data_IF_824445194396
#
_entry.id   IF_824445194396
#
_cell.length_a   1.000
_cell.length_b   1.000
_cell.length_c   1.000
_cell.angle_alpha   90.00
_cell.angle_beta   90.00
_cell.angle_gamma   90.00
#
_symmetry.space_group_name_H-M   'P 1'
#
loop_
_entity.id
_entity.type
_entity.pdbx_description
1 polymer ?
#
# COMPACT_ATOMS: atom_id res chain seq x y z
N UNK A 1 -17.59 8.12 -53.67
CA UNK A 1 -16.16 7.14 -53.13
C UNK A 1 -16.17 7.37 -51.57
N UNK A 2 -16.67 5.59 -51.25
CA UNK A 2 -16.93 5.21 -50.31
C UNK A 2 -15.72 5.64 -48.90
N UNK A 3 -15.86 6.73 -48.39
CA UNK A 3 -14.49 6.63 -46.86
C UNK A 3 -14.12 5.19 -46.46
N UNK A 4 -13.18 4.51 -46.95
CA UNK A 4 -13.15 3.03 -46.14
C UNK A 4 -13.14 3.90 -44.99
N UNK A 5 -14.08 2.70 -43.71
CA UNK A 5 -14.29 2.93 -42.43
C UNK A 5 -12.57 2.47 -42.03
N UNK A 6 -12.02 3.40 -41.67
CA UNK A 6 -11.09 3.79 -40.87
C UNK A 6 -10.94 2.31 -39.80
N UNK A 7 -10.23 1.22 -39.99
CA UNK A 7 -10.02 0.24 -39.01
C UNK A 7 -9.70 0.15 -38.10
N UNK A 8 -9.07 1.16 -37.77
CA UNK A 8 -7.81 1.14 -36.25
C UNK A 8 -7.77 2.60 -35.76
N UNK A 9 -7.73 2.87 -35.13
CA UNK A 9 -7.80 4.36 -34.11
C UNK A 9 -6.24 4.77 -33.95
N UNK A 10 -5.29 6.01 -34.24
CA UNK A 10 -4.33 6.59 -33.54
C UNK A 10 -4.10 6.65 -32.27
N UNK A 11 -3.45 6.67 -31.25
CA UNK A 11 -3.12 6.92 -30.11
C UNK A 11 -3.23 8.17 -29.62
N UNK A 12 -3.16 9.68 -30.38
CA UNK A 12 -4.12 10.45 -29.89
C UNK A 12 -5.69 10.75 -29.72
N UNK A 13 -6.39 9.99 -30.63
CA UNK A 13 -7.80 9.76 -31.20
C UNK A 13 -8.08 8.72 -30.09
N UNK A 14 -7.65 7.85 -29.78
CA UNK A 14 -8.09 7.10 -28.52
C UNK A 14 -7.93 7.57 -26.99
N UNK A 15 -6.95 8.61 -27.15
CA UNK A 15 -6.34 9.11 -25.93
C UNK A 15 -7.93 10.25 -25.39
N UNK A 16 -7.75 10.93 -26.93
CA UNK A 16 -8.80 12.23 -26.42
C UNK A 16 -10.20 11.56 -26.26
N UNK A 17 -10.79 10.47 -27.33
CA UNK A 17 -11.68 10.05 -26.62
C UNK A 17 -11.91 9.87 -25.26
N UNK A 18 -10.91 8.45 -24.64
CA UNK A 18 -10.86 8.29 -23.35
C UNK A 18 -11.04 9.23 -22.52
N UNK A 19 -10.47 10.07 -23.17
CA UNK A 19 -10.36 11.64 -21.42
C UNK A 19 -11.66 11.66 -21.18
N UNK A 20 -12.11 12.42 -22.71
CA UNK A 20 -13.34 12.91 -22.76
C UNK A 20 -14.85 11.83 -21.79
N UNK A 21 -14.44 10.21 -22.09
CA UNK A 21 -15.53 9.35 -21.54
C UNK A 21 -15.08 9.53 -20.16
N UNK A 22 -13.82 9.48 -19.58
CA UNK A 22 -13.07 9.12 -18.59
C UNK A 22 -13.80 10.65 -17.45
N UNK A 23 -13.59 11.79 -17.94
CA UNK A 23 -14.24 13.12 -17.40
C UNK A 23 -15.64 13.03 -17.12
N UNK A 24 -16.37 12.76 -18.09
CA UNK A 24 -18.11 12.53 -18.17
C UNK A 24 -18.55 11.45 -16.71
N UNK A 25 -17.54 10.86 -16.26
CA UNK A 25 -17.77 9.67 -15.11
C UNK A 25 -16.96 10.33 -14.37
N UNK A 26 -16.87 11.61 -13.59
CA UNK A 26 -15.87 12.15 -12.65
C UNK A 26 -15.04 11.41 -12.38
N UNK A 27 -14.55 10.56 -13.10
CA UNK A 27 -12.62 9.98 -12.63
C UNK A 27 -11.49 10.69 -12.35
N UNK A 28 -11.20 10.78 -11.30
CA UNK A 28 -10.01 11.63 -10.75
C UNK A 28 -8.84 11.52 -11.91
N UNK A 29 -8.03 12.01 -12.28
CA UNK A 29 -6.69 12.54 -12.99
C UNK A 29 -7.17 11.68 -14.20
N UNK A 30 -8.25 12.21 -15.10
CA UNK A 30 -8.44 11.03 -16.45
C UNK A 30 -7.40 11.34 -17.24
N UNK A 31 -6.91 12.15 -17.79
CA UNK A 31 -5.51 12.59 -18.69
C UNK A 31 -4.36 11.42 -18.10
N UNK A 32 -3.95 11.38 -16.70
CA UNK A 32 -2.50 10.38 -16.48
C UNK A 32 -3.39 9.09 -16.01
N UNK A 33 -4.30 8.73 -15.85
CA UNK A 33 -4.92 7.06 -15.62
C UNK A 33 -5.25 6.87 -17.07
N UNK A 34 -5.93 7.67 -18.31
CA UNK A 34 -5.82 6.93 -19.48
C UNK A 34 -4.69 6.56 -19.91
N UNK A 35 -3.63 7.57 -19.70
CA UNK A 35 -2.19 7.47 -20.94
C UNK A 35 -1.68 6.35 -20.15
N UNK A 36 -1.41 6.35 -18.32
CA UNK A 36 -1.23 4.89 -18.05
C UNK A 36 -1.76 3.57 -18.50
N UNK A 37 -3.07 3.72 -18.63
CA UNK A 37 -3.77 2.13 -19.18
C UNK A 37 -3.08 2.12 -20.54
N UNK A 38 -3.06 2.61 -21.01
CA UNK A 38 -2.75 2.71 -22.55
C UNK A 38 -0.93 2.33 -22.88
N UNK A 39 -0.39 3.21 -22.05
CA UNK A 39 0.74 2.30 -21.90
C UNK A 39 1.45 0.99 -21.49
N UNK A 40 0.39 0.80 -20.45
CA UNK A 40 -0.05 -1.04 -20.01
C UNK A 40 0.01 -1.62 -21.26
N UNK A 41 -0.96 -1.39 -21.76
CA UNK A 41 -1.55 -2.34 -23.18
C UNK A 41 -0.66 -2.60 -23.94
N UNK A 42 -0.24 -1.63 -24.23
CA UNK A 42 0.55 -1.54 -24.91
C UNK A 42 2.34 -1.94 -24.49
N UNK A 43 2.52 -2.19 -23.49
CA UNK A 43 4.00 -2.68 -22.97
C UNK A 43 5.14 -1.75 -23.09
N UNK A 44 5.07 -0.14 -23.24
CA UNK A 44 5.34 0.77 -23.55
C UNK A 44 5.72 1.78 -22.54
N UNK A 45 6.77 2.68 -22.35
CA UNK A 45 6.65 3.41 -21.61
C UNK A 45 5.84 4.76 -21.49
N UNK A 46 5.25 5.69 -20.92
CA UNK A 46 4.42 6.80 -21.19
C UNK A 46 4.69 7.82 -22.15
N UNK A 47 5.72 7.89 -22.19
CA UNK A 47 6.89 9.13 -22.97
C UNK A 47 6.44 8.36 -24.52
N UNK A 48 6.90 7.05 -24.84
CA UNK A 48 6.37 6.69 -26.16
C UNK A 48 5.16 7.39 -26.81
N UNK A 49 4.02 7.05 -26.03
CA UNK A 49 2.73 7.90 -26.51
C UNK A 49 2.79 9.51 -26.92
N UNK A 50 3.66 9.66 -26.30
CA UNK A 50 3.66 11.54 -26.48
C UNK A 50 4.80 11.74 -28.22
N UNK A 51 5.76 10.83 -28.20
CA UNK A 51 6.68 10.48 -29.45
C UNK A 51 5.68 10.06 -30.76
N UNK A 52 4.82 9.11 -30.58
CA UNK A 52 4.57 7.80 -31.54
C UNK A 52 2.53 7.82 -31.46
N UNK A 53 2.81 8.97 -31.44
CA UNK A 53 0.87 9.38 -31.11
C UNK A 53 -0.10 9.66 -32.67
N UNK A 54 0.65 9.60 -33.72
CA UNK A 54 -0.27 9.08 -34.88
C UNK A 54 0.11 7.83 -35.28
N UNK A 55 0.56 6.31 -34.14
CA UNK A 55 0.48 5.25 -34.32
C UNK A 55 -0.52 4.57 -33.95
N UNK A 56 -0.67 3.63 -34.80
CA UNK A 56 -2.23 2.62 -34.71
C UNK A 56 -2.28 2.08 -34.04
N UNK A 57 -3.66 1.31 -33.24
CA UNK A 57 -3.14 0.20 -32.32
C UNK A 57 -4.63 -0.75 -33.36
N UNK A 58 -3.50 -1.53 -32.69
CA UNK A 58 -4.43 -2.86 -33.42
C UNK A 58 -5.43 -3.67 -32.88
N UNK A 59 -6.59 -4.17 -33.10
CA UNK A 59 -7.64 -4.77 -32.44
C UNK A 59 -7.67 -5.22 -31.47
N UNK A 60 -6.97 -6.16 -30.72
CA UNK A 60 -6.22 -6.48 -29.97
C UNK A 60 -5.99 -5.72 -28.46
N UNK A 61 -5.40 -4.92 -29.12
CA UNK A 61 -5.27 -3.73 -28.20
C UNK A 61 -6.41 -2.66 -27.79
N UNK A 62 -7.02 -2.45 -29.14
CA UNK A 62 -8.23 -1.32 -28.59
C UNK A 62 -9.39 -2.17 -27.65
N UNK A 63 -9.80 -3.61 -27.76
CA UNK A 63 -10.23 -3.97 -26.84
C UNK A 63 -9.97 -4.38 -25.58
N UNK A 64 -8.63 -4.45 -25.68
CA UNK A 64 -8.20 -4.76 -24.11
C UNK A 64 -7.81 -3.31 -23.42
N UNK A 65 -8.00 -2.02 -24.20
CA UNK A 65 -7.81 -0.97 -23.76
C UNK A 65 -9.22 -0.49 -22.86
N UNK A 66 -10.40 -0.70 -24.05
CA UNK A 66 -11.39 -0.18 -23.50
C UNK A 66 -12.06 -1.24 -22.56
N UNK A 67 -11.43 -2.38 -22.07
CA UNK A 67 -11.28 -3.25 -20.82
C UNK A 67 -11.48 -2.55 -19.98
N UNK A 68 -10.00 -2.30 -20.22
CA UNK A 68 -9.63 -1.61 -18.97
C UNK A 68 -10.00 -0.16 -18.49
N UNK A 69 -10.48 0.73 -19.37
CA UNK A 69 -11.49 1.79 -19.43
C UNK A 69 -12.39 1.69 -18.72
N UNK A 70 -13.31 0.27 -19.16
CA UNK A 70 -14.45 0.19 -18.45
C UNK A 70 -14.53 -0.53 -17.21
N UNK A 71 -13.69 -0.98 -16.58
CA UNK A 71 -13.44 -1.28 -15.12
C UNK A 71 -12.86 -0.18 -14.36
N UNK A 72 -12.26 0.65 -14.83
CA UNK A 72 -11.54 1.92 -14.43
C UNK A 72 -12.48 2.62 -13.88
N UNK A 73 -13.93 2.62 -14.72
CA UNK A 73 -14.88 3.74 -14.44
C UNK A 73 -15.94 2.91 -13.60
N UNK A 74 -15.74 1.45 -13.38
CA UNK A 74 -16.35 1.07 -12.43
C UNK A 74 -16.19 1.27 -11.17
N UNK A 75 -15.28 2.11 -10.75
CA UNK A 75 -14.08 2.52 -10.07
C UNK A 75 -13.31 1.29 -9.16
N UNK A 76 -12.78 0.44 -9.90
CA UNK A 76 -11.44 -0.53 -9.78
C UNK A 76 -9.87 0.37 -9.70
N UNK A 77 -9.34 0.20 -8.63
CA UNK A 77 -8.36 1.38 -8.34
C UNK A 77 -7.14 0.51 -10.08
N UNK A 78 -6.87 1.92 -10.71
CA UNK A 78 -5.82 1.55 -11.58
C UNK A 78 -4.52 0.51 -11.26
N UNK A 79 -3.87 0.06 -10.26
CA UNK A 79 -3.25 -0.52 -9.64
C UNK A 79 -3.75 -1.42 -9.96
N UNK A 80 -4.80 -2.17 -9.58
CA UNK A 80 -5.25 -3.72 -9.72
C UNK A 80 -5.74 -4.17 -11.07
N UNK A 81 -5.93 -2.94 -11.86
CA UNK A 81 -5.94 -3.08 -13.44
C UNK A 81 -4.92 -3.47 -14.22
N UNK A 82 -3.66 -2.81 -13.78
CA UNK A 82 -2.27 -3.02 -14.03
C UNK A 82 -1.82 -4.29 -13.65
N UNK A 83 -1.79 -4.62 -12.12
CA UNK A 83 -1.54 -5.15 -11.32
C UNK A 83 -0.44 -5.46 -10.86
N UNK A 84 0.06 -3.94 -10.56
CA UNK A 84 1.47 -3.24 -9.96
C UNK A 84 1.23 -2.36 -9.35
N UNK A 85 2.26 -1.83 -8.40
CA UNK A 85 2.02 -0.74 -7.39
C UNK A 85 3.70 -0.79 -7.20
N UNK A 86 4.42 0.64 -7.58
CA UNK A 86 5.67 1.03 -7.07
C UNK A 86 5.95 1.26 -5.54
N UNK A 87 6.86 1.26 -4.94
CA UNK A 87 6.96 1.18 -3.14
C UNK A 87 8.41 1.15 -3.19
N UNK A 88 8.95 2.37 -2.59
CA UNK A 88 10.03 2.39 -2.32
C UNK A 88 11.17 1.98 -3.43
N UNK A 89 10.88 2.77 -4.91
CA UNK A 89 11.86 1.91 -5.69
C UNK A 89 11.40 0.53 -5.64
N UNK A 90 10.61 -0.57 -5.36
CA UNK A 90 10.21 -1.84 -5.54
C UNK A 90 8.68 -1.80 -6.46
N UNK A 91 8.73 -2.41 -7.64
CA UNK A 91 7.39 -3.15 -8.07
C UNK A 91 6.87 -4.31 -7.61
N UNK A 92 5.87 -3.73 -6.79
CA UNK A 92 5.07 -5.14 -6.17
C UNK A 92 3.65 -5.06 -6.89
N UNK A 93 3.73 -6.69 -6.97
CA UNK A 93 2.19 -7.17 -7.24
C UNK A 93 0.98 -6.72 -6.35
N UNK A 94 0.26 -6.30 -6.74
CA UNK A 94 -1.20 -6.14 -6.00
C UNK A 94 -2.32 -6.36 -6.68
N UNK A 95 -3.33 -7.03 -6.05
CA UNK A 95 -5.14 -7.29 -5.98
C UNK A 95 -5.50 -6.91 -5.66
N UNK A 96 -6.99 -7.14 -5.38
CA UNK A 96 -7.79 -6.79 -4.93
C UNK A 96 -8.20 -7.53 -3.45
N UNK A 97 -7.18 -8.45 -3.06
CA UNK A 97 -6.62 -9.34 -1.58
C UNK A 97 -5.91 -8.33 -1.11
N UNK A 98 -5.01 -7.52 -1.38
CA UNK A 98 -4.59 -6.81 -0.55
C UNK A 98 -4.70 -5.01 -0.75
N UNK A 99 -4.51 -4.04 0.53
CA UNK A 99 -4.09 -3.04 0.51
C UNK A 99 -3.15 -2.19 -0.78
N UNK A 100 -3.90 -1.51 -1.58
CA UNK A 100 -2.44 -0.86 -2.40
C UNK A 100 -1.57 0.01 -1.62
N UNK A 101 -0.51 -0.15 -1.61
CA UNK A 101 1.13 0.46 -0.99
C UNK A 101 1.01 1.79 -1.22
N UNK A 102 0.76 2.80 -0.13
CA UNK A 102 0.85 4.39 -0.01
C UNK A 102 2.07 4.83 0.13
N UNK A 103 2.18 6.00 -0.72
CA UNK A 103 3.61 6.97 -0.33
C UNK A 103 3.89 7.45 0.85
N UNK A 104 2.48 7.59 1.74
CA UNK A 104 2.31 7.82 3.33
C UNK A 104 3.35 6.88 3.90
N UNK A 105 3.07 5.82 3.39
CA UNK A 105 3.60 4.80 4.06
C UNK A 105 5.20 4.63 4.10
N UNK A 106 5.78 5.20 2.96
CA UNK A 106 7.37 5.28 3.13
C UNK A 106 7.69 5.92 4.21
N UNK A 107 6.79 6.39 5.11
CA UNK A 107 7.57 7.35 5.88
C UNK A 107 7.71 6.32 6.87
N UNK A 108 7.15 5.43 7.04
CA UNK A 108 6.84 4.42 8.00
C UNK A 108 8.18 3.30 8.14
N UNK A 109 8.46 3.25 6.74
CA UNK A 109 9.59 2.85 6.38
C UNK A 109 11.05 2.99 6.80
N UNK A 110 10.73 4.25 5.81
CA UNK A 110 11.96 5.03 6.50
C UNK A 110 12.45 5.40 8.22
N UNK A 111 11.64 5.13 8.68
CA UNK A 111 11.95 6.04 10.35
C UNK A 111 11.71 4.54 10.67
N UNK A 112 11.32 3.26 10.79
CA UNK A 112 12.13 1.89 10.98
C UNK A 112 13.37 1.58 10.63
N UNK A 113 13.83 2.47 9.37
CA UNK A 113 15.23 2.23 8.57
C UNK A 113 16.51 2.50 9.40
N UNK A 114 15.77 3.68 10.26
CA UNK A 114 16.62 4.82 10.96
C UNK A 114 17.02 3.76 11.74
N UNK A 115 15.87 3.44 12.82
CA UNK A 115 15.59 2.57 13.98
C UNK A 115 16.35 1.62 13.90
N UNK A 116 16.28 0.71 13.01
CA UNK A 116 16.94 -0.83 12.50
C UNK A 116 19.03 -0.62 12.67
N UNK A 117 19.06 0.34 11.98
CA UNK A 117 20.65 1.16 11.70
C UNK A 117 20.76 0.93 13.05
N UNK A 118 20.15 1.18 14.74
CA UNK A 118 21.24 0.79 15.41
C UNK A 118 21.52 -0.40 16.34
N UNK A 119 21.14 -1.57 15.43
CA UNK A 119 21.12 -2.81 15.22
C UNK A 119 21.94 -3.21 14.15
N UNK A 120 23.02 -4.51 14.84
CA UNK A 120 23.98 -5.16 13.91
C UNK A 120 22.94 -6.14 13.03
N UNK A 121 21.71 -7.06 13.12
CA UNK A 121 21.09 -7.96 13.15
C UNK A 121 19.91 -7.47 13.12
N UNK A 122 19.68 -6.82 13.20
CA UNK A 122 17.93 -6.29 13.59
C UNK A 122 16.84 -7.28 13.54
N UNK A 123 16.10 -8.08 14.29
CA UNK A 123 15.38 -9.01 14.34
C UNK A 123 13.83 -7.96 13.96
N UNK A 124 12.94 -8.20 12.85
CA UNK A 124 11.85 -7.33 12.92
C UNK A 124 10.60 -7.92 12.52
N UNK A 125 9.65 -7.75 12.89
CA UNK A 125 8.78 -8.34 12.72
C UNK A 125 7.14 -7.08 12.19
N UNK A 126 6.81 -7.33 10.82
CA UNK A 126 5.80 -6.21 9.87
C UNK A 126 4.37 -7.36 10.69
N UNK A 127 3.48 -6.25 11.16
CA UNK A 127 2.50 -6.71 11.57
C UNK A 127 1.05 -6.05 10.24
N UNK A 128 0.07 -7.06 9.83
CA UNK A 128 -0.72 -6.46 8.62
C UNK A 128 -0.29 -6.34 7.68
N UNK A 129 0.51 -7.49 7.19
CA UNK A 129 2.06 -7.10 5.99
C UNK A 129 1.11 -6.88 5.09
N UNK A 130 0.06 -6.87 4.55
CA UNK A 130 -0.61 -6.87 3.32
C UNK A 130 0.01 -7.52 2.21
N UNK A 131 0.76 -6.78 1.23
CA UNK A 131 1.20 -6.84 -0.06
C UNK A 131 2.88 -7.24 0.41
N UNK A 132 2.72 -7.23 1.29
CA UNK A 132 4.40 -7.58 2.28
C UNK A 132 5.12 -6.22 1.79
N UNK A 133 4.84 -4.91 1.35
CA UNK A 133 5.83 -3.85 0.84
C UNK A 133 6.35 -3.54 2.26
N UNK A 134 6.20 -3.48 3.10
CA UNK A 134 7.25 -2.56 4.60
C UNK A 134 8.48 -3.67 4.55
N UNK A 135 7.89 -4.98 4.99
CA UNK A 135 8.76 -6.07 5.34
C UNK A 135 9.48 -6.28 3.82
N UNK A 136 9.39 -6.23 2.80
CA UNK A 136 10.07 -6.15 2.02
C UNK A 136 10.80 -5.02 1.18
N UNK A 137 10.75 -4.10 1.34
CA UNK A 137 11.65 -2.57 1.94
C UNK A 137 12.41 -2.63 2.37
N UNK A 138 12.05 -2.73 4.03
CA UNK A 138 12.85 -3.00 4.94
C UNK A 138 14.06 -3.86 4.87
N UNK A 139 13.77 -5.27 3.92
CA UNK A 139 14.63 -6.25 3.57
C UNK A 139 15.59 -5.50 2.65
N UNK A 140 15.41 -4.87 1.41
CA UNK A 140 15.64 -4.28 0.79
C UNK A 140 16.91 -3.43 1.00
N UNK A 141 16.89 -2.82 2.13
CA UNK A 141 17.51 -1.31 2.80
C UNK A 141 18.53 -2.09 3.66
N UNK A 142 17.48 -2.84 4.35
CA UNK A 142 18.61 -3.47 5.78
C UNK A 142 18.92 -5.52 5.11
N UNK A 143 19.88 -5.51 4.45
CA UNK A 143 19.47 -7.11 4.04
C UNK A 143 20.00 -7.81 4.92
N UNK A 144 21.04 -7.82 6.03
CA UNK A 144 21.06 -8.44 7.59
C UNK A 144 20.01 -8.94 8.07
N UNK A 145 18.79 -7.49 8.00
CA UNK A 145 17.30 -7.79 9.20
C UNK A 145 16.93 -9.17 9.13
N UNK A 146 16.52 -10.19 9.87
CA UNK A 146 15.53 -10.74 10.36
C UNK A 146 14.42 -10.76 10.00
N UNK A 147 13.20 -10.74 8.92
CA UNK A 147 11.93 -10.14 8.92
C UNK A 147 11.07 -11.35 8.95
N UNK A 148 10.20 -11.45 9.97
CA UNK A 148 8.68 -11.82 10.07
C UNK A 148 7.92 -10.86 10.01
N UNK A 149 7.40 -11.64 8.33
CA UNK A 149 5.83 -10.35 8.16
C UNK A 149 4.19 -11.55 8.75
N UNK A 150 3.78 -10.60 9.43
CA UNK A 150 2.27 -11.53 9.43
C UNK A 150 0.77 -10.60 9.05
N UNK A 151 0.01 -11.51 8.41
CA UNK A 151 -1.41 -10.96 8.11
C UNK A 151 -2.25 -11.97 8.56
N UNK A 152 -3.68 -11.61 8.58
CA UNK A 152 -4.73 -12.51 8.81
C UNK A 152 -5.25 -13.29 7.87
N UNK A 153 -5.55 -12.52 6.29
CA UNK A 153 -5.32 -13.23 5.40
C UNK A 153 -4.54 -13.87 4.56
N UNK A 154 -4.43 -14.81 4.77
CA UNK A 154 -3.61 -16.06 3.38
C UNK A 154 -3.59 -15.43 2.37
N UNK A 155 -5.21 -14.59 1.37
CA UNK A 155 -4.48 -14.31 0.08
C UNK A 155 -3.48 -13.34 0.51
N UNK A 156 -3.18 -12.16 0.94
CA UNK A 156 -2.60 -11.60 1.20
C UNK A 156 -1.01 -11.86 1.68
N UNK A 157 -0.86 -12.83 2.43
CA UNK A 157 0.25 -13.35 2.73
C UNK A 157 0.91 -14.31 1.26
N UNK A 158 -0.19 -14.55 0.18
CA UNK A 158 0.27 -15.33 -0.81
C UNK A 158 0.98 -14.32 -1.98
N UNK A 159 0.50 -13.26 -2.09
CA UNK A 159 0.52 -11.91 -2.25
C UNK A 159 1.95 -11.47 -2.07
N UNK A 160 1.92 -11.42 -0.78
CA UNK A 160 3.67 -11.06 0.01
C UNK A 160 4.37 -11.78 -0.42
N UNK A 161 4.24 -13.33 -0.11
CA UNK A 161 5.55 -14.12 -0.90
C UNK A 161 5.46 -14.12 -2.31
N UNK A 162 4.85 -13.70 -2.77
CA UNK A 162 4.82 -13.54 -4.44
C UNK A 162 5.79 -12.55 -4.64
N UNK A 163 5.83 -11.13 -4.54
CA UNK A 163 6.29 -10.17 -4.13
C UNK A 163 8.07 -10.29 -3.10
N UNK A 164 8.50 -11.08 -2.32
CA UNK A 164 9.11 -11.39 -1.80
C UNK A 164 10.35 -12.08 -3.25
N UNK A 165 11.21 -11.42 -3.64
CA UNK A 165 12.19 -12.06 -4.65
C UNK A 165 13.23 -12.46 -3.69
N UNK A 166 13.83 -12.40 -2.81
CA UNK A 166 14.54 -12.67 -2.10
C UNK A 166 14.45 -14.11 -1.39
N UNK A 167 13.03 -14.13 -1.20
CA UNK A 167 12.79 -15.71 0.01
C UNK A 167 13.05 -15.85 0.95
N UNK A 168 13.51 -14.56 1.76
CA UNK A 168 14.47 -14.31 3.20
C UNK A 168 13.28 -14.19 4.32
N UNK A 169 12.09 -13.48 3.75
CA UNK A 169 11.14 -12.99 4.71
C UNK A 169 9.94 -14.07 4.76
N UNK A 170 10.08 -14.39 6.71
CA UNK A 170 9.13 -15.48 6.71
C UNK A 170 7.89 -15.21 7.05
N UNK A 171 6.88 -15.61 6.57
CA UNK A 171 5.58 -15.25 6.16
C UNK A 171 4.56 -16.28 7.60
N UNK A 172 3.56 -15.16 8.19
CA UNK A 172 2.93 -16.31 9.71
C UNK A 172 1.72 -15.71 8.97
N UNK A 173 0.74 -16.37 8.80
CA UNK A 173 -0.92 -16.40 8.96
C UNK A 173 -1.00 -16.21 10.53
N UNK A 174 -1.48 -15.27 11.12
CA UNK A 174 -1.55 -14.75 12.23
C UNK A 174 -2.73 -13.56 12.69
N UNK A 175 -4.10 -13.45 13.72
CA UNK A 175 -4.26 -12.53 13.96
C UNK A 175 -3.07 -11.62 14.96
N UNK A 176 -2.92 -10.57 14.63
CA UNK A 176 -1.89 -9.96 15.12
C UNK A 176 -0.56 -10.58 15.99
N UNK A 177 -0.74 -11.15 16.98
CA UNK A 177 0.23 -11.92 17.68
C UNK A 177 -0.25 -13.22 18.18
N UNK A 178 -0.49 -13.69 17.47
CA UNK A 178 -1.81 -15.22 18.55
C UNK A 178 -0.77 -16.12 17.79
N UNK A 179 -0.29 -16.06 16.93
CA UNK A 179 1.00 -17.44 16.31
C UNK A 179 2.49 -16.72 16.20
N UNK A 180 2.64 -15.83 17.18
CA UNK A 180 3.95 -15.48 17.49
C UNK A 180 4.27 -15.65 18.55
N UNK A 181 5.57 -16.49 18.71
CA UNK A 181 6.38 -17.26 19.22
C UNK A 181 7.58 -16.63 19.95
N UNK A 182 7.92 -15.56 19.43
CA UNK A 182 9.39 -14.99 19.42
C UNK A 182 9.76 -13.25 19.93
N UNK A 183 10.54 -13.17 20.70
CA UNK A 183 10.45 -11.72 20.92
C UNK A 183 11.42 -10.88 19.24
N UNK A 184 11.15 -9.67 19.15
CA UNK A 184 11.99 -9.03 18.05
C UNK A 184 12.27 -7.29 18.81
N UNK A 185 13.40 -6.32 17.82
CA UNK A 185 14.06 -5.29 18.08
C UNK A 185 13.12 -4.72 18.01
N UNK A 186 12.00 -4.92 16.50
CA UNK A 186 11.23 -3.86 16.10
C UNK A 186 10.12 -4.56 15.65
N UNK A 187 8.68 -4.13 16.00
CA UNK A 187 7.34 -4.13 15.56
C UNK A 187 7.17 -3.05 14.62
N UNK A 188 6.82 -3.48 13.45
CA UNK A 188 6.28 -2.02 12.87
C UNK A 188 5.04 -3.00 12.18
N UNK A 189 3.94 -1.44 11.55
CA UNK A 189 2.67 -1.85 11.42
C UNK A 189 2.15 -0.72 10.74
N UNK A 190 1.18 -0.83 9.75
CA UNK A 190 0.19 -0.02 9.38
C UNK A 190 -1.14 -0.76 9.38
N UNK A 191 -1.57 -0.88 10.74
CA UNK A 191 -3.06 -1.37 10.55
C UNK A 191 -4.09 -0.96 9.86
N UNK A 192 -5.42 -1.34 9.94
CA UNK A 192 -6.64 -0.57 9.62
C UNK A 192 -7.26 0.31 10.54
N UNK A 193 -7.14 1.27 9.78
CA UNK A 193 -7.53 2.56 11.06
C UNK A 193 -8.98 3.71 10.80
N UNK A 194 -9.25 3.32 9.76
CA UNK A 194 -10.79 3.77 9.33
C UNK A 194 -12.14 3.48 9.93
N UNK A 195 -12.39 4.52 10.56
CA UNK A 195 -13.72 4.38 11.25
C UNK A 195 -14.68 3.27 10.44
N UNK A 196 -15.50 2.55 10.75
CA UNK A 196 -16.34 1.76 10.27
C UNK A 196 -17.12 2.44 9.02
N UNK A 197 -18.01 4.17 9.93
CA UNK A 197 -18.86 5.03 9.58
C UNK A 197 -18.77 5.34 8.06
N UNK A 198 -16.70 5.99 8.29
CA UNK A 198 -16.15 6.62 7.34
C UNK A 198 -15.96 6.19 5.86
N UNK A 199 -16.12 4.55 5.99
CA UNK A 199 -15.69 3.86 4.92
C UNK A 199 -16.36 3.83 3.87
N UNK A 200 -17.83 4.03 4.01
CA UNK A 200 -18.82 4.38 3.34
C UNK A 200 -18.62 5.94 2.52
N UNK A 201 -18.14 6.83 2.80
CA UNK A 201 -17.71 8.23 2.52
C UNK A 201 -16.31 8.32 1.32
N UNK A 202 -15.75 7.38 1.56
CA UNK A 202 -14.42 7.37 0.11
C UNK A 202 -14.49 7.19 -0.75
N UNK A 203 -13.80 7.52 -1.41
CA UNK A 203 -13.76 7.34 -3.32
C UNK A 203 -14.16 5.83 -3.66
N UNK A 204 -14.31 5.49 -4.62
CA UNK A 204 -15.00 4.00 -5.14
C UNK A 204 -14.15 3.52 -5.21
N UNK A 205 -11.98 4.27 -5.24
CA UNK A 205 -10.98 3.47 -5.48
C UNK A 205 -10.93 2.92 -3.78
N UNK A 206 -11.26 3.64 -3.24
CA UNK A 206 -10.49 2.90 -1.78
C UNK A 206 -11.29 1.85 -1.88
N UNK A 207 -13.11 2.31 -1.77
CA UNK A 207 -13.66 1.08 -1.44
C UNK A 207 -14.06 -0.16 -2.04
N UNK A 208 -13.25 -0.28 -3.28
CA UNK A 208 -12.86 -1.45 -4.00
C UNK A 208 -11.46 -2.21 -3.50
N UNK A 209 -11.18 -1.98 -2.22
CA UNK A 209 -9.75 -2.09 -1.26
C UNK A 209 -10.23 -2.97 -0.42
N UNK A 210 -9.35 -3.93 0.06
CA UNK A 210 -10.48 -5.29 0.93
C UNK A 210 -10.46 -4.56 2.44
N UNK A 211 -11.69 -4.50 2.53
CA UNK A 211 -12.63 -4.13 3.79
C UNK A 211 -12.10 -4.15 5.21
N UNK A 212 -11.18 -5.60 4.74
CA UNK A 212 -10.72 -5.81 6.28
C UNK A 212 -8.95 -5.25 6.49
N UNK A 213 -8.40 -4.59 5.03
CA UNK A 213 -7.61 -3.77 5.17
C UNK A 213 -7.70 -2.52 5.90
N UNK A 214 -8.75 -1.76 5.61
CA UNK A 214 -9.25 -0.68 6.26
C UNK A 214 -10.05 -0.20 7.49
N UNK A 215 -10.78 -1.24 7.58
CA UNK A 215 -12.27 -1.02 9.00
C UNK A 215 -10.79 -1.26 10.31
N UNK A 216 -10.59 0.12 10.75
CA UNK A 216 -10.71 0.00 12.30
C UNK A 216 -10.90 -0.09 13.56
N UNK A 217 -12.15 -0.30 13.01
CA UNK A 217 -13.61 -0.31 14.04
C UNK A 217 -14.39 1.26 14.11
N UNK A 218 -15.35 0.96 15.55
CA UNK A 218 -15.67 2.25 15.91
C UNK A 218 -15.04 3.66 15.34
N UNK A 219 -13.97 3.32 16.21
CA UNK A 219 -13.36 4.95 16.74
C UNK A 219 -12.18 4.99 15.47
N UNK A 220 -11.89 3.87 14.97
CA UNK A 220 -10.75 3.31 14.07
C UNK A 220 -9.41 3.34 14.94
N UNK A 221 -9.71 3.08 16.28
CA UNK A 221 -8.05 2.63 17.17
C UNK A 221 -8.66 1.24 17.84
N UNK A 222 -9.36 0.01 17.03
CA UNK A 222 -9.36 -1.06 17.38
C UNK A 222 -7.95 -2.05 17.43
N UNK A 223 -7.21 -1.63 15.86
CA UNK A 223 -6.35 -2.72 16.13
C UNK A 223 -4.93 -1.76 16.86
N UNK A 224 -4.77 -0.11 17.01
CA UNK A 224 -3.94 0.29 17.85
C UNK A 224 -3.92 -0.28 19.59
N UNK A 225 -5.11 -0.30 19.72
CA UNK A 225 -5.35 -0.84 21.25
C UNK A 225 -4.65 -2.03 21.77
N UNK A 226 -4.86 -3.02 20.82
CA UNK A 226 -4.47 -4.42 20.43
C UNK A 226 -2.68 -4.40 20.70
N UNK A 227 -2.58 -3.90 19.61
CA UNK A 227 -0.99 -3.73 19.20
C UNK A 227 -0.20 -2.76 20.58
N UNK A 228 -1.10 -1.97 20.87
CA UNK A 228 -0.03 -1.41 21.85
C UNK A 228 0.12 -1.97 23.38
N UNK A 229 -1.38 -2.68 23.79
CA UNK A 229 -1.43 -3.55 24.45
C UNK A 229 -0.19 -5.01 24.75
N UNK A 230 -0.25 -5.57 23.51
CA UNK A 230 0.33 -6.99 23.11
C UNK A 230 2.27 -6.60 22.79
N UNK A 231 1.96 -5.53 22.00
CA UNK A 231 3.53 -5.66 21.73
C UNK A 231 4.92 -5.50 22.69
N UNK A 232 4.91 -5.10 23.57
CA UNK A 232 5.86 -5.11 25.03
C UNK A 232 6.18 -6.31 25.19
N UNK A 233 5.12 -7.37 25.19
CA UNK A 233 5.45 -8.83 25.83
C UNK A 233 6.33 -9.54 24.08
N UNK A 234 6.44 -9.03 22.84
CA UNK A 234 7.27 -9.83 21.56
C UNK A 234 8.28 -8.51 21.70
N UNK A 235 8.39 -7.20 22.36
CA UNK A 235 9.62 -6.55 22.02
C UNK A 235 10.61 -7.37 23.24
N UNK A 236 12.27 -7.24 22.53
CA UNK A 236 12.99 -7.50 23.51
C UNK A 236 13.11 -6.14 24.04
N UNK A 237 14.49 -5.98 24.97
CA UNK A 237 14.60 -5.06 25.98
C UNK A 237 15.41 -3.37 24.88
N UNK A 238 15.03 -2.53 25.41
CA UNK A 238 15.45 -1.19 24.46
C UNK A 238 14.94 -1.09 23.22
N UNK A 239 13.83 -2.26 22.34
CA UNK A 239 13.42 -1.99 21.36
C UNK A 239 12.21 -1.51 20.61
N UNK A 240 11.92 -1.16 19.88
CA UNK A 240 10.95 0.04 19.30
C UNK A 240 9.77 -0.58 18.72
N UNK A 241 8.89 0.03 18.80
CA UNK A 241 7.24 -0.44 17.96
C UNK A 241 6.85 1.00 17.22
N UNK A 242 6.88 0.74 15.98
CA UNK A 242 6.87 1.48 15.12
C UNK A 242 5.12 1.72 14.39
N UNK A 243 4.50 2.57 14.52
CA UNK A 243 3.27 2.56 13.57
C UNK A 243 2.84 3.92 12.87
N UNK A 244 2.29 3.29 11.34
CA UNK A 244 1.49 4.28 11.06
C UNK A 244 0.08 4.69 11.27
N UNK A 245 -0.36 6.12 11.61
CA UNK A 245 -1.76 6.41 12.06
C UNK A 245 -2.43 7.00 10.85
N UNK A 246 -3.82 7.28 10.98
CA UNK A 246 -4.25 8.19 10.79
C UNK A 246 -4.33 9.62 10.75
N UNK A 247 -4.51 11.17 9.97
CA UNK A 247 -4.06 12.24 10.19
C UNK A 247 -4.21 12.74 11.35
N UNK A 248 -5.55 12.23 12.34
CA UNK A 248 -6.07 13.09 13.50
C UNK A 248 -5.99 12.43 14.33
N UNK A 249 -5.39 10.84 14.38
CA UNK A 249 -5.05 10.19 15.91
C UNK A 249 -4.21 10.00 16.42
N UNK A 250 -3.27 11.08 15.99
CA UNK A 250 -1.95 11.32 16.55
C UNK A 250 -2.05 11.11 18.50
N UNK A 251 -3.03 12.35 18.74
CA UNK A 251 -3.14 12.42 20.05
C UNK A 251 -3.99 10.83 21.15
N UNK A 252 -4.92 10.54 20.39
CA UNK A 252 -5.35 9.27 20.88
C UNK A 252 -4.94 8.21 21.18
N UNK A 253 -3.38 7.82 20.06
CA UNK A 253 -2.83 7.43 20.32
C UNK A 253 -1.51 7.29 20.86
N UNK A 254 -1.08 8.34 21.15
CA UNK A 254 -0.15 8.65 22.18
C UNK A 254 -0.67 8.55 23.23
N UNK A 255 -1.88 9.32 23.98
CA UNK A 255 -2.69 8.73 25.07
C UNK A 255 -2.50 7.53 25.80
N UNK A 256 -3.24 6.51 24.60
CA UNK A 256 -3.04 4.74 24.97
C UNK A 256 -1.51 4.24 24.90
N UNK A 257 -0.45 4.83 24.62
CA UNK A 257 0.57 4.41 24.52
C UNK A 257 1.32 4.26 25.99
N UNK A 258 1.15 6.02 26.70
CA UNK A 258 1.22 6.96 27.82
C UNK A 258 0.46 5.59 28.82
N UNK A 259 -0.65 5.97 28.71
CA UNK A 259 -1.70 4.97 29.76
C UNK A 259 -0.84 3.91 29.85
N UNK A 260 -0.79 2.54 28.75
CA UNK A 260 0.35 1.72 28.99
C UNK A 260 1.46 1.52 29.84
N UNK A 261 1.79 2.72 29.76
CA UNK A 261 3.13 2.83 31.14
C UNK A 261 4.59 1.83 30.46
N UNK A 262 4.50 1.46 29.23
CA UNK A 262 5.34 0.21 29.40
C UNK A 262 6.52 0.84 27.91
N UNK A 263 6.21 2.38 27.72
CA UNK A 263 7.10 2.61 26.56
C UNK A 263 7.71 4.24 26.70
N UNK A 264 8.33 4.56 26.45
CA UNK A 264 8.78 5.70 26.44
C UNK A 264 9.68 6.34 25.30
N UNK A 265 10.52 7.68 24.89
CA UNK A 265 10.60 8.21 23.77
C UNK A 265 9.77 8.24 23.04
N UNK A 266 8.43 8.45 22.81
CA UNK A 266 7.17 8.70 21.71
C UNK A 266 7.98 9.79 21.18
N UNK A 267 8.00 9.54 19.64
CA UNK A 267 8.16 10.15 18.65
C UNK A 267 6.89 9.95 17.49
N UNK A 268 7.04 11.68 17.20
CA UNK A 268 6.23 11.43 15.99
C UNK A 268 6.52 12.27 14.34
N UNK A 269 6.32 11.91 13.66
CA UNK A 269 6.63 12.05 12.48
C UNK A 269 5.34 12.68 11.49
N UNK A 270 5.69 12.92 10.19
CA UNK A 270 4.60 13.49 8.88
C UNK A 270 5.02 13.19 7.87
N UNK A 271 4.07 13.11 6.90
CA UNK A 271 3.69 12.69 5.60
C UNK A 271 4.33 14.54 4.97
N UNK A 272 4.68 13.85 3.27
CA UNK A 272 4.87 15.18 2.48
C UNK A 272 4.05 16.36 3.30
N UNK A 273 2.69 16.06 2.65
CA UNK A 273 1.26 16.71 3.35
C UNK A 273 1.48 17.35 4.38
N UNK A 274 2.35 17.12 5.63
CA UNK A 274 2.20 17.70 6.81
C UNK A 274 1.47 17.29 7.41
N UNK A 275 1.16 16.15 7.04
CA UNK A 275 -0.12 15.40 8.43
C UNK A 275 0.67 14.49 9.09
N UNK A 276 -0.01 14.50 10.45
CA UNK A 276 0.71 13.56 11.36
C UNK A 276 0.40 11.88 10.63
N UNK A 277 1.46 10.97 10.60
CA UNK A 277 1.74 9.84 9.86
C UNK A 277 2.06 8.38 10.30
N UNK A 278 3.54 9.15 11.31
CA UNK A 278 4.15 7.89 11.95
C UNK A 278 4.24 8.37 13.53
N UNK A 279 4.43 7.56 14.40
CA UNK A 279 4.73 7.09 15.50
C UNK A 279 5.36 6.03 15.73
N UNK A 280 6.53 6.84 16.23
CA UNK A 280 7.81 5.29 17.40
C UNK A 280 7.61 5.56 18.64
N UNK A 281 8.05 4.22 19.60
CA UNK A 281 8.20 4.82 20.84
C UNK A 281 8.94 3.38 21.28
N UNK A 282 9.79 3.50 22.41
CA UNK A 282 10.86 2.56 22.64
C UNK A 282 10.39 2.04 24.04
N UNK A 283 10.34 0.70 23.88
CA UNK A 283 9.66 -0.15 24.74
C UNK A 283 11.06 -0.02 26.35
N UNK A 284 10.30 0.53 27.88
CA UNK A 284 10.77 0.88 28.85
C UNK A 284 11.83 -0.11 29.11
#
# INVERSE_FOLDING_TARGET
MMKGLKLTMQIQEILSSTIKQLNSNNVEEPNNKAKRLLAFVLNVPKEFLIINDNKELNKKQEVKYKKCIERLIKGEPIQYIIGKQEFMSIDLIVTNDVLIPQPDTEILVEETIKVAKQYDKPKILDLCTGSGAIAIAIKKYIPEAEIVASDLSSKALRIANNNDRTKKIRFILSDLFENINEKFDIIVSNPPYIKTEEIKTLSKEVQNEPLMALDGGQDGLYFYEKIIKQANSYLNQNSYLCLEIGENQKNEIIKKIQYNGKYTNIQTYKDLGGNDRVITCKKS
#
